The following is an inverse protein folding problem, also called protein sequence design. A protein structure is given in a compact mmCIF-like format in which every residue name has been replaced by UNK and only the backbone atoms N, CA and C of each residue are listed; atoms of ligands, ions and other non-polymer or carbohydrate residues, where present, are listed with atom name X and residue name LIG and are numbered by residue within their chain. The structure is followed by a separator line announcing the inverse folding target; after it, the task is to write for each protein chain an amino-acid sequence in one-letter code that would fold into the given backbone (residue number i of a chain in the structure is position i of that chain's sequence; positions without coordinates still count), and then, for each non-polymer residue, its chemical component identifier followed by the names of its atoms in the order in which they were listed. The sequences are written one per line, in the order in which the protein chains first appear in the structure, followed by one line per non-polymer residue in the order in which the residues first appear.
data_IF_289101047704
#
_entry.id   IF_289101047704
#
_cell.length_a   1.000
_cell.length_b   1.000
_cell.length_c   1.000
_cell.angle_alpha   90.00
_cell.angle_beta   90.00
_cell.angle_gamma   90.00
#
_symmetry.space_group_name_H-M   'P 1'
#
loop_
_entity.id
_entity.type
_entity.pdbx_description
1 polymer ?
#
# COMPACT_ATOMS: atom_id res chain seq x y z
N UNK A 1 47.40 27.29 -8.76
CA UNK A 1 46.23 27.25 -8.13
C UNK A 1 45.96 25.41 -8.04
N UNK A 2 46.33 24.77 -6.66
CA UNK A 2 46.12 23.66 -6.77
C UNK A 2 44.32 23.65 -5.74
N UNK A 3 43.69 22.62 -7.32
CA UNK A 3 42.13 22.35 -6.06
C UNK A 3 42.17 20.81 -5.63
N UNK A 4 41.72 21.19 -4.32
CA UNK A 4 41.88 19.45 -3.70
C UNK A 4 40.85 19.35 -3.33
N UNK A 5 40.56 17.75 -3.11
CA UNK A 5 39.23 16.76 -2.34
C UNK A 5 37.68 17.67 -3.08
N UNK A 6 37.67 16.14 -3.22
CA UNK A 6 36.26 15.74 -2.27
C UNK A 6 35.92 14.57 -3.06
N UNK A 7 35.68 13.52 -2.47
CA UNK A 7 35.41 11.98 -3.42
C UNK A 7 34.08 11.90 -2.73
N UNK A 8 33.26 11.83 -4.14
CA UNK A 8 31.93 11.38 -4.25
C UNK A 8 31.30 10.43 -3.38
N UNK A 9 31.20 11.00 -1.81
CA UNK A 9 30.06 9.92 -0.83
C UNK A 9 29.27 9.35 -1.65
N UNK A 10 29.56 7.99 -2.11
CA UNK A 10 29.15 6.93 -2.08
C UNK A 10 27.85 6.81 -0.78
N UNK A 11 26.38 7.02 -0.62
CA UNK A 11 25.34 6.64 0.50
C UNK A 11 25.43 5.54 0.69
N UNK A 12 26.13 5.11 1.61
CA UNK A 12 26.04 3.70 2.04
C UNK A 12 24.77 3.65 2.90
N UNK A 13 23.68 3.51 1.95
CA UNK A 13 22.72 2.85 2.20
C UNK A 13 22.48 1.80 3.21
N UNK A 14 23.39 2.03 4.52
CA UNK A 14 22.79 1.30 5.81
C UNK A 14 21.96 -0.03 5.75
N UNK A 15 22.06 -1.25 5.36
CA UNK A 15 21.34 -2.12 5.12
C UNK A 15 20.16 -2.41 6.57
N UNK A 16 19.61 -1.48 7.24
CA UNK A 16 18.67 -1.93 8.46
C UNK A 16 17.38 -2.21 7.51
N UNK A 17 16.82 -3.84 7.75
CA UNK A 17 15.70 -4.14 7.75
C UNK A 17 14.74 -3.11 8.30
N UNK A 18 13.89 -2.74 7.56
CA UNK A 18 12.61 -1.84 8.25
C UNK A 18 11.99 -3.08 9.16
N UNK A 19 12.24 -1.72 10.60
CA UNK A 19 11.86 -2.74 12.01
C UNK A 19 9.99 -2.49 11.46
N UNK A 20 9.53 -3.51 12.02
CA UNK A 20 7.83 -3.47 11.77
C UNK A 20 7.25 -1.97 12.49
N UNK A 21 6.85 -1.11 11.57
CA UNK A 21 5.91 0.28 12.73
C UNK A 21 4.50 -0.57 13.20
N UNK A 22 4.62 -0.22 14.36
CA UNK A 22 3.03 -0.71 14.61
C UNK A 22 2.09 0.78 14.85
N UNK A 23 0.91 0.52 13.74
CA UNK A 23 0.57 2.01 13.25
C UNK A 23 -1.11 1.63 14.02
N UNK A 24 -1.80 2.44 14.96
CA UNK A 24 -3.34 2.54 15.79
C UNK A 24 -3.85 3.48 14.67
N UNK A 25 -5.13 2.56 14.25
CA UNK A 25 -6.07 3.44 13.45
C UNK A 25 -7.22 3.19 14.33
N UNK A 26 -7.90 4.49 14.42
CA UNK A 26 -9.35 4.52 14.70
C UNK A 26 -10.05 4.66 14.07
N UNK A 27 -10.87 3.88 14.36
CA UNK A 27 -12.00 3.37 12.95
C UNK A 27 -13.48 3.60 13.93
N UNK A 28 -14.10 4.55 13.10
CA UNK A 28 -15.58 4.65 13.59
C UNK A 28 -16.55 3.20 14.01
N UNK A 29 -17.21 3.09 15.42
CA UNK A 29 -17.51 2.23 15.78
C UNK A 29 -19.03 1.33 14.22
N UNK A 30 -19.49 2.49 13.47
CA UNK A 30 -20.08 2.43 12.81
C UNK A 30 -19.76 1.66 11.17
N UNK A 31 -18.61 2.00 11.43
CA UNK A 31 -18.24 1.65 10.09
C UNK A 31 -17.14 0.33 10.09
N UNK A 32 -17.05 -0.38 11.04
CA UNK A 32 -15.93 -0.97 11.57
C UNK A 32 -16.21 -2.74 10.51
N UNK A 33 -17.62 -3.09 11.36
CA UNK A 33 -18.21 -4.24 10.39
C UNK A 33 -18.47 -4.11 9.16
N UNK A 34 -18.70 -3.07 8.47
CA UNK A 34 -18.92 -2.45 7.12
C UNK A 34 -17.67 -3.38 7.06
N UNK A 35 -16.66 -2.26 7.41
CA UNK A 35 -15.02 -2.40 6.86
C UNK A 35 -14.56 -3.82 6.64
N UNK A 36 -15.30 -4.38 7.86
CA UNK A 36 -14.49 -6.37 7.84
C UNK A 36 -14.93 -6.94 6.49
N UNK A 37 -16.28 -6.66 6.07
CA UNK A 37 -16.94 -7.65 5.33
C UNK A 37 -16.63 -7.22 3.93
N UNK A 38 -16.01 -5.46 4.01
CA UNK A 38 -15.44 -5.10 2.35
C UNK A 38 -14.32 -6.12 2.59
N UNK A 39 -13.72 -5.92 3.05
CA UNK A 39 -12.16 -6.54 3.45
C UNK A 39 -12.28 -8.17 2.94
N UNK A 40 -13.24 -8.56 3.57
CA UNK A 40 -13.34 -10.07 3.41
C UNK A 40 -14.02 -10.58 2.09
N UNK A 41 -15.00 -9.64 1.68
CA UNK A 41 -15.73 -9.65 0.29
C UNK A 41 -14.93 -9.46 -0.66
N UNK A 42 -14.42 -8.22 -0.77
CA UNK A 42 -13.34 -8.10 -2.32
C UNK A 42 -12.28 -7.89 -1.87
N UNK A 43 -11.42 -8.09 -1.14
CA UNK A 43 -10.40 -8.35 -0.71
C UNK A 43 -9.59 -9.92 -0.44
N UNK A 44 -10.62 -10.75 0.34
CA UNK A 44 -10.61 -11.99 0.47
C UNK A 44 -9.71 -11.87 2.03
N UNK A 45 -9.00 -10.72 2.38
CA UNK A 45 -7.80 -10.74 3.09
C UNK A 45 -8.97 -10.10 5.05
N UNK A 46 -7.83 -9.91 5.57
CA UNK A 46 -8.54 -9.40 7.12
C UNK A 46 -8.01 -7.55 6.85
N UNK A 47 -9.24 -6.61 7.63
CA UNK A 47 -8.98 -5.39 7.46
C UNK A 47 -8.05 -4.88 7.55
N UNK A 48 -7.08 -5.38 8.42
CA UNK A 48 -5.74 -4.74 9.14
C UNK A 48 -4.66 -5.26 7.38
N UNK A 49 -4.92 -5.87 6.70
CA UNK A 49 -3.86 -6.39 5.81
C UNK A 49 -4.25 -5.40 4.67
N UNK A 50 -5.57 -5.11 4.21
CA UNK A 50 -6.50 -4.72 3.69
C UNK A 50 -6.27 -2.72 3.84
N UNK A 51 -6.08 -2.24 5.33
CA UNK A 51 -5.76 -1.25 5.24
C UNK A 51 -4.53 -0.70 5.30
N UNK A 52 -3.51 -1.74 4.92
CA UNK A 52 -1.59 -1.72 5.04
C UNK A 52 -1.69 -1.66 3.39
N UNK A 53 -2.63 -2.29 2.67
CA UNK A 53 -2.46 -2.12 1.34
C UNK A 53 -2.87 -0.40 0.77
N UNK A 54 -3.66 -0.21 1.19
CA UNK A 54 -4.46 0.89 0.93
C UNK A 54 -3.54 2.14 1.29
N UNK A 55 -2.47 1.85 2.58
CA UNK A 55 -1.75 3.04 3.03
C UNK A 55 -0.67 3.19 1.90
N UNK A 56 -0.31 2.00 1.64
CA UNK A 56 1.05 1.90 0.47
C UNK A 56 0.57 2.69 -0.56
N UNK A 57 -0.54 2.19 -1.11
CA UNK A 57 -1.16 2.77 -2.48
C UNK A 57 -1.14 4.18 -2.11
N UNK A 58 -1.81 5.01 -1.42
CA UNK A 58 -2.12 6.33 -1.34
C UNK A 58 -0.74 6.91 -0.88
N UNK A 59 0.33 6.56 -0.14
CA UNK A 59 1.65 6.54 -0.47
C UNK A 59 2.51 6.85 -1.55
N UNK A 60 2.32 5.87 -2.69
CA UNK A 60 2.87 5.74 -3.57
C UNK A 60 1.85 6.69 -4.81
N UNK A 61 0.69 7.06 -4.59
CA UNK A 61 -0.38 7.82 -5.51
C UNK A 61 0.41 9.74 -5.10
N UNK A 62 0.62 9.74 -3.64
CA UNK A 62 1.05 11.13 -3.18
C UNK A 62 2.65 11.55 -3.70
N UNK A 63 3.43 10.18 -3.63
CA UNK A 63 4.74 10.87 -5.00
C UNK A 63 4.37 10.80 -6.15
N UNK A 64 3.70 10.74 -7.06
CA UNK A 64 3.23 11.05 -8.20
C UNK A 64 2.55 12.50 -8.96
N UNK A 65 3.50 13.36 -9.55
CA UNK A 65 3.15 14.44 -9.62
C UNK A 65 1.96 14.07 -10.61
N UNK A 66 0.64 14.94 -10.34
CA UNK A 66 -0.39 15.11 -11.36
C UNK A 66 -1.53 14.03 -11.41
N UNK A 67 -1.57 13.06 -10.00
CA UNK A 67 -2.58 11.52 -10.08
C UNK A 67 -3.23 12.09 -9.04
N UNK A 68 -3.15 12.98 -8.52
CA UNK A 68 -4.32 13.19 -7.54
C UNK A 68 -5.70 13.43 -8.42
N UNK A 69 -6.15 13.48 -9.56
CA UNK A 69 -7.13 13.46 -10.36
C UNK A 69 -7.90 12.42 -9.12
N UNK A 70 -9.22 12.49 -8.67
CA UNK A 70 -9.78 11.26 -8.01
C UNK A 70 -10.28 10.05 -8.67
N UNK A 71 -10.68 10.55 -10.33
CA UNK A 71 -10.59 8.90 -11.41
C UNK A 71 -9.40 8.17 -11.63
N UNK A 72 -8.21 8.41 -11.34
CA UNK A 72 -6.69 8.04 -11.47
C UNK A 72 -6.14 7.45 -10.28
N UNK A 73 -6.71 7.81 -9.46
CA UNK A 73 -6.86 7.12 -7.36
C UNK A 73 -8.32 6.22 -7.47
N UNK A 74 -8.86 6.00 -8.22
CA UNK A 74 -10.37 5.15 -8.13
C UNK A 74 -9.71 4.07 -9.04
N UNK A 75 -9.25 4.22 -10.42
CA UNK A 75 -8.79 3.61 -11.14
C UNK A 75 -7.43 2.54 -11.05
N UNK A 76 -6.67 3.46 -10.49
CA UNK A 76 -5.44 2.58 -9.92
C UNK A 76 -6.33 1.77 -8.10
N UNK A 77 -6.94 1.65 -7.77
CA UNK A 77 -7.57 0.78 -6.78
C UNK A 77 -8.17 0.52 -7.44
N UNK A 78 -8.74 0.08 -8.46
CA UNK A 78 -9.73 -0.61 -8.97
C UNK A 78 -9.08 -2.16 -9.57
N UNK A 79 -7.66 -1.30 -10.36
CA UNK A 79 -6.70 -2.36 -10.64
C UNK A 79 -6.00 -3.28 -9.53
N UNK A 80 -6.16 -2.63 -8.65
CA UNK A 80 -5.21 -3.40 -7.78
C UNK A 80 -6.14 -4.25 -6.28
N UNK A 81 -7.59 -4.07 -6.89
CA UNK A 81 -8.60 -4.95 -6.16
C UNK A 81 -9.28 -5.92 -7.21
N UNK A 82 -8.70 -6.81 -8.07
CA UNK A 82 -10.04 -7.67 -8.90
C UNK A 82 -10.85 -8.04 -8.19
N UNK A 83 -11.65 -8.04 -9.37
CA UNK A 83 -13.74 -9.15 -9.05
C UNK A 83 -12.99 -10.09 -8.04
N UNK A 84 -14.16 -10.07 -7.48
CA UNK A 84 -14.10 -11.34 -6.34
C UNK A 84 -13.89 -12.67 -6.52
N UNK A 85 -14.19 -12.56 -8.12
CA UNK A 85 -14.39 -13.82 -8.59
C UNK A 85 -12.88 -14.78 -9.10
N UNK A 86 -12.47 -13.64 -9.57
CA UNK A 86 -10.83 -13.92 -9.89
C UNK A 86 -10.13 -13.87 -9.18
N UNK A 87 -10.30 -13.84 -7.75
CA UNK A 87 -9.28 -13.55 -6.10
C UNK A 87 -9.62 -15.51 -6.02
N UNK A 88 -10.98 -15.87 -5.53
CA UNK A 88 -11.31 -16.94 -5.77
C UNK A 88 -11.17 -17.94 -6.52
N UNK A 89 -10.38 -17.93 -7.51
CA UNK A 89 -9.77 -18.79 -8.59
C UNK A 89 -8.32 -18.87 -8.42
N UNK A 90 -8.36 -17.42 -8.03
CA UNK A 90 -5.96 -17.65 -7.76
C UNK A 90 -5.94 -18.30 -6.23
N UNK A 91 -7.19 -18.13 -5.10
CA UNK A 91 -7.10 -19.22 -3.90
C UNK A 91 -6.94 -20.65 -3.95
N UNK A 92 -8.04 -20.91 -5.03
CA UNK A 92 -8.07 -22.41 -5.78
C UNK A 92 -6.67 -22.63 -6.29
N UNK A 93 -5.68 -22.17 -6.88
CA UNK A 93 -5.22 -22.47 -7.86
C UNK A 93 -3.50 -22.82 -6.76
N UNK A 94 -3.34 -21.64 -6.09
CA UNK A 94 -2.55 -21.74 -4.97
C UNK A 94 -2.41 -22.92 -3.32
N UNK A 95 -3.60 -23.64 -3.56
CA UNK A 95 -4.16 -24.61 -2.63
C UNK A 95 -3.95 -26.12 -3.12
#
# INVERSE_FOLDING_TARGET
MKEENGPEGQAETTGRKPSPVKLVVEIHPLNLEPARALARERCLQKLEETLGELAHDLAEAWNRPGSWEASRVTDWLESHYPPVETLKEWRREDG
#
